data_IF_021819537478
#
_entry.id   IF_021819537478
#
_cell.length_a   1.000
_cell.length_b   1.000
_cell.length_c   1.000
_cell.angle_alpha   90.00
_cell.angle_beta   90.00
_cell.angle_gamma   90.00
#
_symmetry.space_group_name_H-M   'P 1'
#
loop_
_entity.id
_entity.type
_entity.pdbx_description
1 polymer ?
#
# COMPACT_ATOMS: atom_id res chain seq x y z
N UNK A 1 -14.23 -48.88 21.01
CA UNK A 1 -13.12 -47.51 21.18
C UNK A 1 -13.86 -46.52 20.26
N UNK A 2 -13.48 -45.09 21.09
CA UNK A 2 -14.17 -44.02 20.29
C UNK A 2 -12.86 -43.43 19.90
N UNK A 3 -12.94 -42.62 19.05
CA UNK A 3 -11.40 -42.30 18.49
C UNK A 3 -11.84 -40.49 18.58
N UNK A 4 -11.39 -39.78 19.55
CA UNK A 4 -11.07 -38.16 19.56
C UNK A 4 -10.61 -37.91 18.52
N UNK A 5 -11.62 -36.65 17.74
CA UNK A 5 -11.06 -36.10 16.84
C UNK A 5 -10.13 -34.68 17.61
N UNK A 6 -8.70 -34.39 17.40
CA UNK A 6 -8.39 -32.89 18.23
C UNK A 6 -9.17 -32.02 16.78
N UNK A 7 -9.99 -30.94 17.42
CA UNK A 7 -10.19 -30.01 16.94
C UNK A 7 -9.06 -28.90 17.06
N UNK A 8 -8.41 -28.45 16.50
CA UNK A 8 -7.47 -27.41 15.62
C UNK A 8 -8.58 -26.21 15.94
N UNK A 9 -8.67 -25.39 17.01
CA UNK A 9 -8.54 -24.38 16.76
C UNK A 9 -8.00 -23.24 16.16
N UNK A 10 -8.62 -22.91 15.15
CA UNK A 10 -8.00 -22.09 14.26
C UNK A 10 -8.93 -20.54 15.03
N UNK A 11 -7.86 -19.41 15.15
CA UNK A 11 -8.29 -18.11 15.78
C UNK A 11 -9.47 -17.46 14.84
N UNK A 12 -10.54 -17.36 15.13
CA UNK A 12 -11.42 -16.60 14.54
C UNK A 12 -11.41 -15.18 14.09
N UNK A 13 -11.37 -14.65 12.99
CA UNK A 13 -11.18 -13.47 12.54
C UNK A 13 -12.54 -13.00 12.17
N UNK A 14 -13.31 -12.34 12.95
CA UNK A 14 -14.84 -11.71 13.12
C UNK A 14 -14.42 -10.63 12.17
N UNK A 15 -15.11 -10.72 10.63
CA UNK A 15 -15.29 -8.96 10.12
C UNK A 15 -16.60 -9.05 10.16
N UNK A 16 -17.50 -7.71 10.01
CA UNK A 16 -18.73 -7.63 9.58
C UNK A 16 -17.95 -6.72 8.55
N UNK A 17 -19.45 -6.64 7.93
CA UNK A 17 -19.43 -6.55 6.49
C UNK A 17 -20.61 -5.49 6.26
N UNK A 18 -20.21 -3.88 5.39
CA UNK A 18 -21.69 -3.88 4.91
C UNK A 18 -20.62 -3.22 3.12
N UNK A 19 -20.85 -4.41 2.54
CA UNK A 19 -20.51 -4.63 1.19
C UNK A 19 -18.86 -3.86 0.75
N UNK A 20 -17.72 -4.87 0.83
CA UNK A 20 -16.21 -4.49 0.76
C UNK A 20 -15.88 -5.92 0.76
N UNK A 21 -15.11 -6.32 -0.52
CA UNK A 21 -14.39 -7.44 -0.70
C UNK A 21 -12.75 -7.65 -0.54
N UNK A 22 -12.48 -8.12 0.56
CA UNK A 22 -11.35 -8.53 0.84
C UNK A 22 -11.00 -10.10 0.34
N UNK A 23 -10.35 -10.01 -0.98
CA UNK A 23 -10.08 -11.23 -1.62
C UNK A 23 -8.68 -11.33 -1.22
N UNK A 24 -8.34 -12.63 -0.03
CA UNK A 24 -6.94 -12.99 0.77
C UNK A 24 -6.24 -13.43 -0.62
N UNK A 25 -4.94 -13.56 -0.70
CA UNK A 25 -3.91 -14.14 -1.58
C UNK A 25 -4.11 -15.24 -2.48
N UNK A 26 -4.37 -16.05 -0.47
CA UNK A 26 -4.55 -17.81 -1.02
C UNK A 26 -6.21 -18.01 -2.02
N UNK A 27 -6.56 -17.52 -2.30
CA UNK A 27 -7.86 -17.57 -3.03
C UNK A 27 -7.65 -17.76 -4.69
N UNK A 28 -7.90 -18.51 -4.88
CA UNK A 28 -8.17 -19.10 -6.96
C UNK A 28 -8.58 -18.36 -7.37
N UNK A 29 -8.18 -16.80 -7.71
CA UNK A 29 -9.06 -15.72 -8.28
C UNK A 29 -8.42 -15.58 -9.53
N UNK A 30 -9.29 -15.00 -10.29
CA UNK A 30 -8.61 -14.38 -11.73
C UNK A 30 -8.10 -13.02 -11.33
N UNK A 31 -8.67 -12.31 -10.68
CA UNK A 31 -8.60 -10.87 -10.37
C UNK A 31 -7.66 -10.78 -9.30
N UNK A 32 -7.58 -12.22 -8.44
CA UNK A 32 -6.13 -12.33 -7.36
C UNK A 32 -5.75 -12.86 -6.85
N UNK A 33 -4.99 -13.39 -6.26
CA UNK A 33 -3.80 -14.64 -5.66
C UNK A 33 -2.55 -14.82 -6.62
N UNK A 34 -2.36 -15.40 -6.94
CA UNK A 34 -0.66 -16.05 -7.71
C UNK A 34 -1.03 -15.81 -9.27
N UNK A 35 -2.51 -15.90 -9.97
CA UNK A 35 -2.42 -15.22 -11.32
C UNK A 35 -2.64 -14.01 -11.67
N UNK A 36 -2.13 -12.77 -10.51
CA UNK A 36 -1.95 -11.50 -10.72
C UNK A 36 -0.65 -11.19 -10.25
N UNK A 37 -0.41 -11.83 -9.10
CA UNK A 37 0.87 -11.40 -8.12
C UNK A 37 2.00 -12.09 -8.32
N UNK A 38 2.20 -13.34 -9.29
CA UNK A 38 3.08 -14.80 -9.35
C UNK A 38 3.73 -14.77 -8.16
N UNK A 39 4.89 -15.35 -8.31
CA UNK A 39 5.28 -16.15 -7.09
C UNK A 39 5.70 -15.34 -5.88
N UNK A 40 5.44 -14.20 -5.44
CA UNK A 40 5.29 -13.33 -4.20
C UNK A 40 5.02 -13.51 -3.26
N UNK A 41 5.21 -13.57 -1.96
CA UNK A 41 4.67 -14.08 -0.99
C UNK A 41 3.43 -13.59 -0.68
N UNK A 42 2.35 -14.32 0.08
CA UNK A 42 1.43 -13.87 0.37
C UNK A 42 1.35 -13.38 1.81
N UNK A 43 2.24 -13.17 2.41
CA UNK A 43 2.73 -12.29 3.40
C UNK A 43 4.21 -12.94 4.07
N UNK A 44 5.26 -11.81 4.46
CA UNK A 44 6.20 -12.18 5.16
C UNK A 44 6.66 -11.87 6.12
N UNK A 45 7.75 -11.88 7.22
CA UNK A 45 8.17 -11.02 8.19
C UNK A 45 9.16 -10.43 7.64
N UNK A 46 8.83 -8.77 7.92
CA UNK A 46 9.43 -7.51 7.52
C UNK A 46 10.77 -7.74 8.06
N UNK A 47 11.55 -8.77 8.48
CA UNK A 47 12.85 -8.99 8.76
C UNK A 47 13.78 -9.63 8.01
N UNK A 48 12.87 -10.80 7.23
CA UNK A 48 12.92 -11.56 6.50
C UNK A 48 13.32 -11.24 4.84
N UNK A 49 14.33 -11.65 3.77
CA UNK A 49 14.74 -11.10 3.08
C UNK A 49 13.63 -10.45 1.95
N UNK A 50 12.37 -11.53 2.11
CA UNK A 50 11.45 -11.64 0.56
C UNK A 50 10.71 -9.92 1.80
N UNK A 51 10.72 -9.61 3.40
CA UNK A 51 10.28 -8.84 3.58
C UNK A 51 10.81 -7.65 3.31
N UNK A 52 11.95 -7.52 3.38
CA UNK A 52 12.94 -6.35 2.97
C UNK A 52 12.55 -5.57 1.77
N UNK A 53 12.60 -7.00 0.97
CA UNK A 53 12.31 -6.63 -0.84
C UNK A 53 11.15 -6.05 -0.98
N UNK A 54 9.86 -6.48 -0.18
CA UNK A 54 8.41 -5.82 -0.71
C UNK A 54 8.63 -4.45 0.36
N UNK A 55 8.92 -4.29 1.50
CA UNK A 55 9.32 -3.10 1.77
C UNK A 55 9.78 -1.55 1.20
N UNK A 56 11.51 -2.37 0.41
CA UNK A 56 12.29 -1.76 -0.36
C UNK A 56 11.37 -0.82 -1.76
N UNK A 57 10.94 -2.02 -2.44
CA UNK A 57 10.01 -1.90 -3.44
C UNK A 57 9.00 -0.86 -3.09
N UNK A 58 7.83 -1.00 -1.83
CA UNK A 58 6.85 -0.13 -1.96
C UNK A 58 7.36 0.87 -1.50
N UNK A 59 8.36 1.24 -0.39
CA UNK A 59 9.10 2.52 -0.36
C UNK A 59 9.29 3.88 -1.77
N UNK A 60 10.45 2.84 -2.44
CA UNK A 60 10.84 3.80 -3.28
C UNK A 60 10.11 3.76 -4.70
N UNK A 61 8.69 2.92 -4.43
CA UNK A 61 7.69 3.39 -5.27
C UNK A 61 7.00 4.68 -5.00
N UNK A 62 6.52 4.35 -3.51
CA UNK A 62 6.05 5.87 -2.97
C UNK A 62 6.75 7.28 -2.97
N UNK A 63 7.98 7.04 -2.37
CA UNK A 63 9.39 8.14 -2.92
C UNK A 63 9.20 8.49 -4.14
N UNK A 64 9.29 7.70 -5.19
CA UNK A 64 9.79 8.13 -6.63
C UNK A 64 8.09 9.17 -7.37
N UNK A 65 6.75 8.10 -6.94
CA UNK A 65 5.39 8.94 -6.71
C UNK A 65 5.50 10.62 -6.22
N UNK A 66 6.31 10.72 -5.18
CA UNK A 66 5.69 11.98 -4.41
C UNK A 66 6.94 12.70 -5.68
N UNK A 67 8.04 12.34 -5.77
CA UNK A 67 9.31 12.81 -6.19
C UNK A 67 9.12 13.61 -7.63
N UNK A 68 8.25 12.37 -8.57
CA UNK A 68 7.96 12.82 -10.02
C UNK A 68 6.35 13.87 -9.81
N UNK A 69 5.73 13.72 -9.03
CA UNK A 69 4.88 14.99 -8.76
C UNK A 69 4.90 16.09 -8.47
N UNK A 70 5.94 15.87 -7.50
CA UNK A 70 6.85 17.36 -6.79
C UNK A 70 7.59 18.16 -8.03
N UNK A 71 8.01 17.51 -8.59
CA UNK A 71 8.67 17.98 -9.73
C UNK A 71 7.55 18.80 -11.06
N UNK A 72 6.80 17.95 -11.43
CA UNK A 72 5.48 18.44 -11.89
C UNK A 72 5.30 20.22 -11.11
N UNK A 73 4.82 19.80 -9.57
CA UNK A 73 4.17 21.14 -9.06
C UNK A 73 5.24 22.04 -9.47
N UNK A 74 6.51 21.78 -9.59
CA UNK A 74 8.01 23.01 -9.52
C UNK A 74 7.75 23.07 -10.89
N UNK A 75 7.75 22.33 -11.65
CA UNK A 75 7.84 23.02 -13.31
C UNK A 75 6.59 23.97 -13.84
N UNK A 76 5.31 23.63 -13.19
CA UNK A 76 4.52 24.36 -13.12
C UNK A 76 4.24 25.99 -12.56
N UNK A 77 4.98 25.78 -11.29
CA UNK A 77 4.91 27.31 -10.84
C UNK A 77 6.24 27.83 -11.24
N UNK A 78 6.53 27.27 -11.91
CA UNK A 78 8.03 28.53 -13.06
C UNK A 78 7.44 28.36 -14.10
N UNK A 79 6.80 28.01 -14.79
CA UNK A 79 6.65 28.31 -16.08
C UNK A 79 4.75 28.68 -16.77
N UNK A 80 3.79 28.52 -15.61
CA UNK A 80 2.52 28.59 -15.74
C UNK A 80 2.28 29.72 -15.00
N UNK A 81 1.10 30.39 -15.46
CA UNK A 81 0.56 31.76 -14.91
C UNK A 81 -0.55 30.94 -14.01
N UNK A 82 -1.00 32.39 -13.11
CA UNK A 82 -1.92 31.61 -12.12
C UNK A 82 -3.33 31.15 -12.77
N UNK A 83 -3.92 31.92 -14.38
CA UNK A 83 -5.12 31.13 -14.87
C UNK A 83 -4.64 30.11 -15.73
N UNK A 84 -3.44 29.58 -16.53
CA UNK A 84 -3.09 28.38 -16.82
C UNK A 84 -3.19 27.39 -15.77
N UNK A 85 -2.58 27.38 -14.75
CA UNK A 85 -2.68 26.53 -13.07
C UNK A 85 -4.46 26.22 -12.93
N UNK A 86 -5.21 27.31 -12.68
CA UNK A 86 -6.62 27.35 -12.85
C UNK A 86 -7.86 26.41 -13.73
N UNK A 87 -6.63 26.57 -14.53
CA UNK A 87 -7.33 25.77 -15.88
C UNK A 87 -7.01 24.32 -16.17
N UNK A 88 -6.06 23.87 -15.22
CA UNK A 88 -5.02 22.61 -15.05
C UNK A 88 -4.60 22.29 -16.50
N UNK A 89 -3.99 23.41 -16.95
CA UNK A 89 -3.07 23.23 -18.14
C UNK A 89 -1.59 22.24 -17.33
N UNK A 90 -1.62 21.11 -18.06
CA UNK A 90 -0.45 20.07 -17.59
C UNK A 90 -0.50 19.04 -16.95
N UNK A 91 -1.86 19.25 -16.63
CA UNK A 91 -2.42 18.87 -15.11
C UNK A 91 -2.01 19.02 -13.97
N UNK A 92 -1.64 20.42 -13.71
CA UNK A 92 -0.95 21.16 -12.51
C UNK A 92 -1.66 20.96 -11.72
N UNK A 93 -2.75 21.19 -11.57
CA UNK A 93 -3.78 20.85 -10.64
C UNK A 93 -3.80 19.69 -9.71
N UNK A 94 -3.82 18.47 -10.92
CA UNK A 94 -3.35 16.72 -10.32
C UNK A 94 -2.76 16.69 -9.77
N UNK A 95 -1.29 17.28 -10.27
CA UNK A 95 -0.09 16.97 -9.58
C UNK A 95 0.11 17.88 -8.09
N UNK A 96 -0.95 18.90 -7.85
CA UNK A 96 -0.97 19.26 -6.60
C UNK A 96 -1.96 18.36 -5.75
N UNK A 97 -2.88 17.93 -6.49
CA UNK A 97 -3.40 17.14 -5.62
C UNK A 97 -2.56 15.96 -5.02
N UNK A 98 -2.11 15.52 -6.23
CA UNK A 98 -1.10 14.30 -5.82
C UNK A 98 0.09 14.18 -4.50
N UNK A 99 0.50 15.24 -4.92
CA UNK A 99 1.89 15.76 -4.14
C UNK A 99 0.65 15.71 -2.78
N UNK A 100 -0.37 16.35 -2.44
CA UNK A 100 -1.30 16.35 -1.03
C UNK A 100 -1.57 15.03 -0.64
N UNK A 101 -1.05 14.07 -1.92
CA UNK A 101 -2.39 12.88 -1.03
C UNK A 101 -2.05 11.94 0.00
N UNK A 102 -3.33 11.78 0.46
CA UNK A 102 -2.95 10.89 2.19
C UNK A 102 -3.30 9.33 1.95
N UNK A 103 -3.31 9.05 0.96
CA UNK A 103 -4.05 7.46 0.17
C UNK A 103 -4.17 7.64 -1.06
N UNK A 104 -4.23 5.85 -2.02
CA UNK A 104 -4.37 6.34 -3.22
C UNK A 104 -3.52 5.38 -3.78
N UNK A 105 -3.23 5.70 -5.14
CA UNK A 105 -2.35 4.59 -6.11
C UNK A 105 -0.85 5.40 -6.25
N UNK A 106 -0.34 6.69 -5.33
CA UNK A 106 0.63 7.24 -5.59
C UNK A 106 1.16 6.87 -4.08
N UNK A 107 0.78 5.86 -3.10
CA UNK A 107 1.47 5.29 -2.16
C UNK A 107 0.96 3.88 -1.89
N UNK A 108 2.63 3.18 -1.81
CA UNK A 108 2.56 1.72 -1.96
C UNK A 108 2.68 1.05 -0.53
N UNK A 109 2.76 1.90 0.14
CA UNK A 109 2.71 1.03 1.98
C UNK A 109 1.72 2.21 3.07
N UNK A 110 0.53 0.86 3.12
CA UNK A 110 -0.36 1.39 4.04
C UNK A 110 -0.21 0.27 5.88
N UNK A 111 -0.10 1.20 6.94
CA UNK A 111 -0.17 1.07 8.12
C UNK A 111 -1.54 -0.06 8.24
N UNK A 112 -1.53 -0.84 9.70
CA UNK A 112 -2.77 -2.01 9.58
C UNK A 112 -4.02 -1.32 9.67
N UNK A 113 -4.31 -0.06 9.93
CA UNK A 113 -5.59 0.69 10.11
C UNK A 113 -5.79 1.23 8.18
N UNK A 114 -4.95 0.88 7.43
CA UNK A 114 -5.15 1.90 6.19
C UNK A 114 -4.59 3.10 5.40
N UNK A 115 -4.00 3.86 6.44
CA UNK A 115 -3.56 4.70 6.46
C UNK A 115 -1.83 4.83 5.50
N UNK A 116 -1.64 5.74 4.43
CA UNK A 116 -0.50 5.64 4.08
C UNK A 116 0.18 6.09 4.67
N UNK A 117 1.74 5.59 4.34
CA UNK A 117 2.93 5.66 5.04
C UNK A 117 3.33 6.40 3.97
N UNK A 118 3.77 8.06 4.16
CA UNK A 118 4.29 8.65 3.54
C UNK A 118 5.51 9.96 3.49
N UNK A 119 5.78 9.58 5.07
CA UNK A 119 7.55 10.01 5.28
C UNK A 119 8.18 8.57 5.83
N UNK A 120 9.79 9.13 5.73
CA UNK A 120 10.63 8.08 6.22
C UNK A 120 10.60 7.74 7.66
N UNK A 121 10.29 9.10 8.60
CA UNK A 121 10.48 8.99 10.00
C UNK A 121 8.96 8.19 10.28
N UNK A 122 8.22 8.36 9.89
CA UNK A 122 6.72 7.34 10.17
C UNK A 122 7.37 6.21 9.97
N UNK A 123 7.61 6.10 8.67
CA UNK A 123 8.18 4.33 7.97
C UNK A 123 9.08 3.39 9.63
N UNK A 124 10.34 4.61 9.67
CA UNK A 124 11.39 4.38 10.95
C UNK A 124 10.35 3.96 12.53
N UNK A 125 9.72 4.74 12.62
CA UNK A 125 9.03 4.06 13.81
C UNK A 125 8.45 3.29 13.99
N UNK A 126 7.85 2.84 12.62
CA UNK A 126 6.88 1.39 12.64
C UNK A 126 7.79 0.19 13.03
N UNK A 127 9.01 0.78 12.04
CA UNK A 127 9.80 -0.91 11.79
C UNK A 127 10.51 -0.66 13.84
N UNK A 128 10.70 0.30 14.33
CA UNK A 128 11.66 0.13 15.92
C UNK A 128 10.54 -0.41 16.72
N UNK A 129 8.58 -0.03 16.56
CA UNK A 129 7.98 -0.50 17.49
C UNK A 129 7.67 -1.99 17.59
N UNK A 130 7.43 -2.68 16.40
CA UNK A 130 7.51 -4.08 16.86
C UNK A 130 8.19 -5.33 16.55
N UNK A 131 8.57 -6.33 16.71
CA UNK A 131 9.58 -6.92 16.39
C UNK A 131 9.51 -7.97 15.81
N UNK A 132 7.83 -8.07 15.36
CA UNK A 132 6.80 -9.15 14.88
C UNK A 132 6.13 -8.75 14.21
N UNK A 133 6.85 -7.93 13.39
CA UNK A 133 6.16 -7.08 11.07
C UNK A 133 6.14 -8.13 10.79
N UNK A 134 4.87 -7.79 9.96
CA UNK A 134 4.61 -8.50 8.67
C UNK A 134 3.93 -7.35 7.24
N UNK A 135 4.67 -8.01 6.47
CA UNK A 135 4.29 -7.19 5.26
C UNK A 135 3.35 -8.10 4.57
N UNK A 136 2.33 -7.49 4.27
CA UNK A 136 1.23 -8.16 3.29
C UNK A 136 1.05 -7.36 1.95
N UNK A 137 1.64 -7.92 0.85
CA UNK A 137 1.01 -7.46 -0.33
C UNK A 137 -0.38 -7.39 -0.27
N UNK A 138 -1.25 -6.13 -0.64
CA UNK A 138 -2.63 -6.11 -1.04
C UNK A 138 -3.16 -5.23 -1.95
N UNK A 139 -4.84 -6.10 -2.48
CA UNK A 139 -5.10 -4.93 -3.56
C UNK A 139 -6.02 -3.88 -3.15
N UNK A 140 -5.83 -2.75 -2.95
CA UNK A 140 -6.52 -1.32 -2.27
C UNK A 140 -7.05 -1.01 -3.67
N UNK A 141 -8.61 -0.33 -4.01
CA UNK A 141 -9.37 -0.01 -4.19
C UNK A 141 -9.90 1.52 -3.58
N UNK A 142 -9.62 2.54 -4.60
CA UNK A 142 -9.75 4.18 -3.75
C UNK A 142 -11.37 4.55 -4.98
#
# INVERSE_FOLDING_TARGET
MRHRQQTQHSPLAKAFSTTWSYVTFDESSTVAGKSRWGERPTAAPVDSEAGQELLGDGWETTKSAFERNLQTVKDALDELSDEEIMRDKDLARCAFQRVGAAKGPEIALYEEHGCGIRDRTQLDRLLDESDTLWIVPADVHF
#
